data_IF_004453361776
#
_entry.id   IF_004453361776
#
_cell.length_a   1.000
_cell.length_b   1.000
_cell.length_c   1.000
_cell.angle_alpha   90.00
_cell.angle_beta   90.00
_cell.angle_gamma   90.00
#
_symmetry.space_group_name_H-M   'P 1'
#
loop_
_entity.id
_entity.type
_entity.pdbx_description
1 polymer ?
#
# COMPACT_ATOMS: atom_id res chain seq x y z
N UNK A 1 -9.07 63.38 -62.71
CA UNK A 1 -9.62 61.42 -62.84
C UNK A 1 -8.55 60.73 -62.37
N UNK A 2 -9.03 60.71 -60.94
CA UNK A 2 -7.94 59.33 -60.18
C UNK A 2 -8.78 58.73 -59.32
N UNK A 3 -8.34 57.54 -59.74
CA UNK A 3 -8.88 56.18 -58.99
C UNK A 3 -8.37 56.23 -57.75
N UNK A 4 -9.38 55.86 -56.36
CA UNK A 4 -9.09 55.18 -55.41
C UNK A 4 -8.50 53.58 -55.73
N UNK A 5 -7.47 53.28 -55.58
CA UNK A 5 -6.91 51.47 -55.18
C UNK A 5 -7.82 51.48 -53.22
N UNK A 6 -8.53 50.89 -53.19
CA UNK A 6 -8.87 49.86 -51.93
C UNK A 6 -8.10 48.47 -52.29
N UNK A 7 -6.85 48.69 -51.21
CA UNK A 7 -6.06 47.33 -51.25
C UNK A 7 -6.85 46.53 -49.79
N UNK A 8 -7.71 45.92 -50.69
CA UNK A 8 -7.87 44.71 -49.26
C UNK A 8 -7.35 43.54 -48.85
N UNK A 9 -6.34 43.70 -47.41
CA UNK A 9 -5.60 42.74 -46.98
C UNK A 9 -6.63 42.17 -46.46
N UNK A 10 -6.23 40.60 -47.65
CA UNK A 10 -6.68 39.56 -46.99
C UNK A 10 -5.58 38.60 -45.87
N UNK A 11 -5.82 38.53 -44.39
CA UNK A 11 -5.29 38.05 -43.28
C UNK A 11 -5.85 36.16 -43.80
N UNK A 12 -5.05 35.59 -44.44
CA UNK A 12 -4.68 34.41 -44.34
C UNK A 12 -4.96 34.03 -42.65
N UNK A 13 -5.53 33.69 -42.03
CA UNK A 13 -5.12 32.87 -40.71
C UNK A 13 -5.29 31.35 -40.96
N UNK A 14 -4.04 30.73 -40.81
CA UNK A 14 -3.77 29.58 -41.03
C UNK A 14 -4.02 28.64 -40.19
N UNK A 15 -5.14 28.23 -40.02
CA UNK A 15 -5.51 26.79 -38.26
C UNK A 15 -4.08 26.28 -38.63
N UNK A 16 -3.43 26.27 -37.88
CA UNK A 16 -2.50 25.02 -37.50
C UNK A 16 -3.54 24.03 -36.82
N UNK A 17 -4.15 23.15 -37.26
CA UNK A 17 -4.75 21.41 -36.75
C UNK A 17 -3.33 21.20 -35.55
N UNK A 18 -3.16 21.66 -34.40
CA UNK A 18 -2.52 21.28 -33.25
C UNK A 18 -3.03 19.98 -33.24
N UNK A 19 -2.68 18.70 -33.36
CA UNK A 19 -3.08 17.17 -33.84
C UNK A 19 -2.48 16.97 -32.00
N UNK A 20 -2.94 17.30 -30.97
CA UNK A 20 -2.77 16.87 -29.81
C UNK A 20 -2.05 15.25 -30.21
N UNK A 21 -1.24 14.84 -29.92
CA UNK A 21 -0.62 13.27 -29.98
C UNK A 21 -1.16 12.83 -28.54
N UNK A 22 -2.03 12.04 -28.09
CA UNK A 22 -2.20 11.30 -26.93
C UNK A 22 -0.43 11.47 -26.49
N UNK A 23 -0.29 11.43 -24.72
CA UNK A 23 0.95 11.37 -24.13
C UNK A 23 0.65 9.56 -24.13
N UNK A 24 1.80 9.72 -24.20
CA UNK A 24 2.51 7.65 -24.34
C UNK A 24 2.41 7.38 -22.45
N UNK A 25 1.81 6.35 -21.93
CA UNK A 25 2.65 5.42 -21.07
C UNK A 25 3.93 5.05 -21.61
N UNK A 26 4.86 5.67 -20.44
CA UNK A 26 6.66 5.43 -21.54
C UNK A 26 7.22 4.29 -20.22
N UNK A 27 7.79 3.69 -20.00
CA UNK A 27 8.53 2.53 -19.82
C UNK A 27 9.81 1.76 -20.23
N UNK A 28 10.83 1.79 -19.29
CA UNK A 28 12.14 0.96 -19.81
C UNK A 28 12.04 -0.48 -19.38
N UNK A 29 12.88 -1.46 -20.41
CA UNK A 29 12.85 -2.53 -20.03
C UNK A 29 14.22 -3.25 -20.67
N UNK A 30 14.75 -4.13 -19.64
CA UNK A 30 16.49 -4.86 -20.29
C UNK A 30 15.90 -6.17 -20.91
N UNK A 31 16.34 -6.24 -21.87
CA UNK A 31 16.04 -8.06 -22.53
C UNK A 31 16.63 -8.89 -21.74
N UNK A 32 16.32 -10.31 -21.52
CA UNK A 32 17.11 -11.17 -21.35
C UNK A 32 16.95 -12.61 -22.09
N UNK A 33 16.02 -12.52 -22.84
CA UNK A 33 15.82 -14.04 -23.70
C UNK A 33 15.15 -13.17 -25.40
N UNK A 34 15.87 -12.04 -25.79
CA UNK A 34 15.43 -11.51 -26.91
C UNK A 34 13.95 -11.37 -27.15
N UNK A 35 13.13 -10.94 -26.04
CA UNK A 35 11.31 -10.86 -25.76
C UNK A 35 11.00 -9.85 -24.72
N UNK A 36 10.31 -8.93 -24.60
CA UNK A 36 9.30 -8.44 -23.57
C UNK A 36 8.04 -8.59 -24.08
N UNK A 37 7.11 -9.17 -23.03
CA UNK A 37 5.87 -9.12 -23.35
C UNK A 37 5.10 -8.44 -22.64
N UNK A 38 3.67 -7.79 -23.09
CA UNK A 38 3.85 -6.46 -22.28
C UNK A 38 1.90 -7.20 -21.99
N UNK A 39 1.69 -7.29 -20.68
CA UNK A 39 0.92 -8.08 -19.79
C UNK A 39 -0.39 -7.50 -19.81
N UNK A 40 -1.69 -7.74 -20.31
CA UNK A 40 -3.30 -7.57 -20.30
C UNK A 40 -3.81 -8.35 -19.53
N UNK A 41 -4.98 -7.76 -18.57
CA UNK A 41 -6.16 -8.73 -18.09
C UNK A 41 -6.96 -8.69 -19.37
N UNK A 42 -7.22 -10.17 -19.36
CA UNK A 42 -7.94 -10.95 -20.38
C UNK A 42 -9.97 -10.44 -20.18
N UNK A 43 -10.10 -10.11 -18.53
CA UNK A 43 -11.24 -9.63 -18.40
C UNK A 43 -11.82 -7.78 -18.89
N UNK A 44 -10.45 -7.18 -19.64
CA UNK A 44 -10.78 -5.98 -20.04
C UNK A 44 -10.73 -6.20 -21.29
N UNK A 45 -11.66 -4.76 -22.27
CA UNK A 45 -11.49 -4.15 -23.52
C UNK A 45 -9.73 -3.74 -23.74
N UNK A 46 -9.53 -4.23 -24.59
CA UNK A 46 -8.19 -3.57 -25.67
C UNK A 46 -8.00 -3.42 -26.92
N UNK A 47 -7.53 -1.85 -26.76
CA UNK A 47 -6.79 -1.75 -28.14
C UNK A 47 -6.27 -1.05 -28.17
N UNK A 48 -5.18 -1.17 -28.40
CA UNK A 48 -3.47 -0.72 -28.02
C UNK A 48 -2.86 -0.49 -28.73
N UNK A 49 -1.63 0.46 -29.41
CA UNK A 49 -0.60 0.76 -29.72
C UNK A 49 0.73 0.59 -29.11
N UNK A 50 1.56 0.14 -29.43
CA UNK A 50 2.85 -0.28 -28.76
C UNK A 50 3.76 0.40 -29.74
N UNK A 51 4.87 1.03 -29.45
CA UNK A 51 6.20 1.54 -29.84
C UNK A 51 7.35 1.33 -28.97
N UNK A 52 8.62 0.68 -29.79
CA UNK A 52 9.69 0.77 -28.81
C UNK A 52 10.68 1.16 -29.25
N UNK A 53 11.61 1.24 -28.89
CA UNK A 53 13.13 1.79 -29.04
C UNK A 53 13.95 1.37 -28.59
N UNK A 54 15.13 0.64 -28.99
CA UNK A 54 16.18 0.38 -28.55
C UNK A 54 16.70 1.51 -27.80
N UNK A 55 17.31 1.66 -27.06
CA UNK A 55 18.24 2.99 -26.02
C UNK A 55 19.85 2.87 -26.25
N UNK A 56 20.13 1.16 -26.28
CA UNK A 56 21.05 0.86 -26.09
C UNK A 56 21.99 0.50 -27.22
N UNK A 57 21.62 0.39 -28.50
CA UNK A 57 21.87 0.75 -30.01
C UNK A 57 20.51 1.25 -30.68
N UNK A 58 21.07 2.60 -30.23
CA UNK A 58 19.59 3.57 -31.49
C UNK A 58 19.63 3.06 -32.89
N UNK A 59 18.14 2.70 -32.69
CA UNK A 59 17.59 2.23 -34.59
C UNK A 59 17.44 0.48 -34.26
N UNK A 60 18.47 -0.17 -33.43
CA UNK A 60 18.49 -1.69 -34.04
C UNK A 60 17.11 -2.12 -33.39
N UNK A 61 16.82 -2.60 -33.87
CA UNK A 61 15.69 -3.58 -33.36
C UNK A 61 14.26 -2.75 -32.98
N UNK A 62 13.94 -1.62 -33.34
CA UNK A 62 12.98 -0.09 -33.04
C UNK A 62 11.49 -0.90 -34.12
N UNK A 63 10.69 -0.85 -33.49
CA UNK A 63 9.46 -0.98 -34.13
C UNK A 63 8.49 -0.48 -33.68
N UNK A 64 6.90 -0.87 -33.91
CA UNK A 64 5.51 -0.75 -33.34
C UNK A 64 4.62 -1.63 -33.94
N UNK A 65 3.83 -1.62 -33.00
CA UNK A 65 2.36 -2.55 -33.50
C UNK A 65 1.37 -1.49 -33.08
N UNK A 66 0.11 -2.37 -33.65
CA UNK A 66 -1.20 -1.47 -33.09
C UNK A 66 -2.11 -2.35 -33.63
N UNK A 67 -3.70 -2.01 -33.09
CA UNK A 67 -4.71 -2.92 -32.75
C UNK A 67 -4.63 -3.80 -32.06
N UNK A 68 -3.45 -3.29 -30.95
CA UNK A 68 -3.50 -4.76 -29.83
C UNK A 68 -4.72 -5.11 -29.07
N UNK A 69 -5.44 -5.90 -28.63
CA UNK A 69 -6.07 -6.90 -28.00
C UNK A 69 -6.06 -7.39 -26.65
N UNK A 70 -5.17 -7.87 -26.79
CA UNK A 70 -4.50 -9.14 -25.68
C UNK A 70 -3.18 -8.82 -25.26
N UNK A 71 -2.42 -9.15 -24.49
CA UNK A 71 -0.51 -9.49 -24.43
C UNK A 71 -0.08 -9.72 -25.61
N UNK A 72 0.65 -8.64 -25.89
CA UNK A 72 1.83 -8.93 -26.65
C UNK A 72 2.80 -8.87 -26.42
N UNK A 73 3.83 -9.95 -27.26
CA UNK A 73 4.85 -9.99 -27.30
C UNK A 73 6.01 -9.69 -28.24
N UNK A 74 6.58 -8.57 -28.52
CA UNK A 74 8.07 -7.71 -29.32
C UNK A 74 9.01 -9.07 -28.85
N UNK A 75 9.17 -9.65 -30.37
CA UNK A 75 10.02 -10.98 -30.48
C UNK A 75 11.13 -10.34 -31.29
N UNK A 76 12.16 -11.50 -31.41
CA UNK A 76 13.95 -10.89 -31.85
C UNK A 76 14.53 -9.68 -31.54
N UNK A 77 14.23 -9.10 -30.56
CA UNK A 77 14.82 -7.90 -29.30
C UNK A 77 16.45 -8.57 -29.40
N UNK A 78 17.21 -7.14 -29.42
CA UNK A 78 18.45 -7.96 -29.29
C UNK A 78 18.89 -7.46 -27.60
N UNK A 79 19.61 -9.09 -27.41
CA UNK A 79 19.59 -9.53 -25.76
C UNK A 79 20.65 -8.75 -24.89
N UNK A 80 20.43 -8.55 -24.04
CA UNK A 80 20.97 -7.53 -22.91
C UNK A 80 20.49 -6.48 -23.14
N UNK A 81 19.94 -5.49 -23.96
CA UNK A 81 19.84 -4.03 -24.88
C UNK A 81 18.53 -4.09 -23.38
N UNK A 82 18.17 -2.09 -23.59
CA UNK A 82 17.43 -1.17 -22.65
C UNK A 82 16.76 -0.79 -24.15
N UNK A 83 15.23 -0.88 -23.82
CA UNK A 83 13.97 -0.79 -24.67
C UNK A 83 13.32 0.21 -24.07
N UNK A 84 12.95 1.45 -24.65
CA UNK A 84 11.56 2.13 -24.26
C UNK A 84 10.28 1.75 -25.26
N UNK A 85 9.31 1.55 -24.29
CA UNK A 85 8.29 0.72 -24.90
C UNK A 85 7.27 2.34 -23.98
N UNK A 86 6.38 2.42 -25.55
CA UNK A 86 5.57 3.56 -25.66
C UNK A 86 4.28 2.88 -26.03
N UNK A 87 3.45 3.09 -25.05
CA UNK A 87 1.66 2.44 -25.14
C UNK A 87 0.91 3.68 -25.35
N UNK A 88 0.02 3.57 -26.22
CA UNK A 88 -1.32 4.81 -26.43
C UNK A 88 -2.80 3.74 -26.81
N UNK A 89 -3.72 4.49 -27.01
CA UNK A 89 -4.84 4.10 -27.38
C UNK A 89 -5.68 3.27 -25.71
N UNK A 90 -6.84 2.41 -25.86
CA UNK A 90 -7.52 1.65 -24.45
C UNK A 90 -5.98 0.57 -24.13
N UNK A 91 -5.42 1.15 -22.96
CA UNK A 91 -5.14 -0.10 -22.16
C UNK A 91 -5.13 0.04 -20.95
N UNK A 92 -6.79 -0.39 -20.16
CA UNK A 92 -7.24 -0.28 -19.10
C UNK A 92 -6.18 -0.78 -17.73
N UNK A 93 -5.27 -1.70 -18.14
CA UNK A 93 -5.13 -2.35 -16.75
C UNK A 93 -3.41 -2.87 -17.42
N UNK A 94 -2.16 -2.82 -17.02
CA UNK A 94 -1.12 -2.98 -17.09
C UNK A 94 -1.10 -4.14 -16.10
N UNK A 95 -1.05 -5.52 -16.33
CA UNK A 95 -1.25 -7.08 -15.58
C UNK A 95 -0.66 -7.71 -15.25
N UNK A 96 0.81 -7.36 -14.73
CA UNK A 96 2.23 -8.52 -14.35
C UNK A 96 1.64 -9.53 -13.37
N UNK A 97 0.91 -9.32 -12.88
CA UNK A 97 -0.07 -10.53 -12.32
C UNK A 97 1.03 -11.61 -11.29
N UNK A 98 2.45 -10.95 -11.06
CA UNK A 98 3.67 -11.41 -10.37
C UNK A 98 4.22 -12.52 -11.23
N UNK A 99 4.06 -12.30 -12.47
CA UNK A 99 5.00 -13.64 -13.76
C UNK A 99 6.10 -12.55 -13.33
N UNK A 100 7.29 -13.91 -13.02
CA UNK A 100 8.57 -13.68 -12.54
C UNK A 100 9.48 -13.31 -13.55
N UNK A 101 9.41 -13.57 -14.90
CA UNK A 101 10.17 -13.43 -16.31
C UNK A 101 10.16 -11.99 -16.36
N UNK A 102 8.46 -11.55 -16.65
CA UNK A 102 8.40 -10.36 -17.32
C UNK A 102 8.58 -9.09 -16.22
N UNK A 103 8.13 -8.92 -15.14
CA UNK A 103 8.46 -8.30 -13.85
C UNK A 103 9.89 -8.42 -13.19
N UNK A 104 10.83 -9.04 -14.15
CA UNK A 104 12.43 -9.40 -13.89
C UNK A 104 12.85 -8.02 -14.89
N UNK A 105 12.31 -7.52 -15.96
CA UNK A 105 13.23 -7.08 -17.03
C UNK A 105 12.57 -5.44 -17.11
N UNK A 106 11.70 -5.37 -16.65
CA UNK A 106 11.20 -3.61 -16.74
C UNK A 106 12.11 -2.95 -15.34
N UNK A 107 12.11 -1.42 -16.03
CA UNK A 107 13.59 -1.08 -15.11
C UNK A 107 12.70 0.45 -14.69
N UNK A 108 12.09 1.44 -15.58
CA UNK A 108 11.75 2.54 -15.15
C UNK A 108 10.49 2.74 -15.31
N UNK A 109 9.37 3.18 -14.88
CA UNK A 109 8.21 4.29 -15.12
C UNK A 109 8.86 5.99 -15.12
N UNK A 110 9.08 5.57 -17.00
CA UNK A 110 9.20 7.10 -17.26
C UNK A 110 7.63 8.53 -17.41
N UNK A 111 6.77 7.77 -17.93
CA UNK A 111 5.69 8.77 -17.63
C UNK A 111 4.65 8.06 -17.65
N UNK A 112 3.47 8.03 -17.06
CA UNK A 112 1.93 8.03 -17.00
C UNK A 112 1.54 8.04 -18.61
N UNK A 113 1.32 9.25 -18.87
CA UNK A 113 0.47 9.38 -20.04
C UNK A 113 -0.95 10.21 -20.01
N UNK A 114 -1.67 9.60 -20.73
CA UNK A 114 -3.08 9.92 -20.97
C UNK A 114 -3.89 8.60 -20.60
N UNK A 115 -3.21 7.32 -20.39
CA UNK A 115 -4.01 6.14 -20.76
C UNK A 115 -5.28 6.34 -18.91
N UNK A 116 -6.15 6.09 -19.06
CA UNK A 116 -7.13 5.84 -18.27
C UNK A 116 -7.53 4.51 -17.44
N UNK A 117 -6.38 4.37 -16.63
CA UNK A 117 -6.61 3.37 -15.73
C UNK A 117 -8.36 2.65 -15.26
N UNK A 118 -8.31 1.68 -15.64
CA UNK A 118 -9.30 0.79 -14.78
C UNK A 118 -9.09 -0.03 -13.36
N UNK A 119 -7.84 -0.28 -13.73
CA UNK A 119 -7.38 -1.54 -12.19
C UNK A 119 -5.89 -1.15 -12.36
N UNK A 120 -5.45 -0.50 -11.24
CA UNK A 120 -4.05 -1.08 -10.79
C UNK A 120 -3.61 -2.88 -9.95
N UNK A 121 -4.32 -3.43 -9.78
CA UNK A 121 -4.18 -4.46 -9.19
C UNK A 121 -2.96 -5.60 -9.80
N UNK A 122 -1.95 -5.39 -8.97
CA UNK A 122 -0.86 -5.99 -9.79
C UNK A 122 -0.16 -5.73 -10.62
N UNK A 123 -0.23 -4.33 -11.13
CA UNK A 123 0.03 -3.86 -12.23
C UNK A 123 1.44 -3.96 -12.19
N UNK A 124 2.43 -3.91 -10.98
CA UNK A 124 4.02 -3.65 -11.02
C UNK A 124 4.57 -4.91 -10.18
N UNK A 125 3.24 -5.54 -9.43
CA UNK A 125 3.69 -6.97 -8.65
C UNK A 125 4.92 -7.81 -8.74
N UNK A 126 5.96 -7.88 -8.70
CA UNK A 126 7.30 -8.72 -8.25
C UNK A 126 8.38 -7.65 -9.34
N UNK A 127 8.14 -6.47 -9.79
CA UNK A 127 9.07 -5.64 -10.56
C UNK A 127 10.42 -5.23 -9.68
N UNK A 128 11.52 -6.39 -9.01
CA UNK A 128 12.12 -5.88 -8.05
C UNK A 128 13.15 -4.69 -8.85
N UNK A 129 13.51 -4.90 -10.06
CA UNK A 129 14.34 -3.63 -10.66
C UNK A 129 13.84 -2.53 -10.65
N UNK A 130 12.28 -2.19 -10.90
CA UNK A 130 11.48 -0.71 -11.24
C UNK A 130 11.90 0.18 -10.30
N UNK A 131 12.15 1.49 -10.90
CA UNK A 131 12.83 2.74 -9.99
C UNK A 131 11.42 4.03 -10.75
N UNK A 132 11.48 4.64 -10.39
CA UNK A 132 10.15 5.65 -10.67
C UNK A 132 10.83 7.10 -11.50
N UNK A 133 10.50 7.50 -12.74
CA UNK A 133 11.43 9.09 -13.14
C UNK A 133 9.85 9.93 -13.10
N UNK A 134 8.76 8.98 -13.65
CA UNK A 134 7.59 10.02 -14.19
C UNK A 134 7.19 11.08 -13.10
N UNK A 135 6.90 12.17 -14.13
CA UNK A 135 6.98 13.28 -13.18
C UNK A 135 5.34 13.89 -13.47
N UNK A 136 4.52 13.64 -14.86
CA UNK A 136 2.94 13.30 -14.64
C UNK A 136 2.46 12.49 -13.79
N UNK A 137 1.30 12.48 -13.44
CA UNK A 137 0.33 11.74 -12.91
C UNK A 137 -0.66 10.64 -13.39
N UNK A 138 -0.55 9.75 -13.03
CA UNK A 138 -1.83 9.14 -13.64
C UNK A 138 -3.14 9.01 -13.68
N UNK A 139 -3.95 8.72 -14.39
CA UNK A 139 -5.25 8.93 -14.62
C UNK A 139 -6.11 7.72 -13.93
N UNK A 140 -6.05 7.96 -12.74
CA UNK A 140 -6.55 7.32 -11.30
C UNK A 140 -8.40 6.95 -11.39
N UNK A 141 -9.18 7.68 -12.35
CA UNK A 141 -10.69 8.36 -11.79
C UNK A 141 -11.62 7.00 -12.09
N UNK A 142 -11.24 6.05 -12.41
CA UNK A 142 -11.75 4.72 -12.35
C UNK A 142 -10.96 3.42 -12.09
N UNK A 143 -10.00 4.05 -10.87
CA UNK A 143 -9.12 2.67 -10.29
C UNK A 143 -10.43 2.90 -8.73
N UNK A 144 -10.43 1.60 -8.93
CA UNK A 144 -11.22 0.96 -7.56
C UNK A 144 -9.76 0.09 -6.59
N UNK A 145 -9.09 -0.35 -7.18
CA UNK A 145 -7.90 -1.46 -6.80
C UNK A 145 -6.98 -1.11 -7.40
N UNK A 146 -5.77 -1.06 -6.11
CA UNK A 146 -4.39 -1.00 -6.20
C UNK A 146 -3.65 -2.08 -5.44
N UNK A 147 -4.65 -3.16 -5.24
CA UNK A 147 -3.72 -3.86 -4.03
C UNK A 147 -2.85 -5.09 -4.99
N UNK A 148 -1.71 -4.93 -4.90
CA UNK A 148 -0.54 -5.48 -4.96
C UNK A 148 0.18 -4.43 -6.02
N UNK A 149 -0.13 -3.54 -6.34
CA UNK A 149 0.61 -2.70 -7.43
C UNK A 149 1.87 -2.87 -7.35
N UNK A 150 2.27 -2.42 -6.77
CA UNK A 150 3.95 -2.20 -6.18
C UNK A 150 4.15 -3.31 -5.07
N UNK A 151 3.46 -4.57 -5.12
CA UNK A 151 4.52 -5.83 -4.17
C UNK A 151 5.73 -5.94 -4.90
N UNK A 152 6.39 -6.52 -4.06
CA UNK A 152 7.94 -6.93 -4.15
C UNK A 152 8.59 -6.09 -5.45
N UNK A 153 8.21 -4.78 -5.51
CA UNK A 153 9.17 -3.83 -6.15
C UNK A 153 10.39 -3.31 -5.10
N UNK A 154 11.32 -4.25 -4.80
CA UNK A 154 12.47 -3.80 -4.16
C UNK A 154 13.20 -2.64 -4.38
N UNK A 155 13.18 -1.81 -5.46
CA UNK A 155 13.96 -1.13 -6.01
C UNK A 155 13.09 0.23 -5.87
N UNK A 156 11.76 0.13 -5.87
CA UNK A 156 10.56 1.40 -6.26
C UNK A 156 10.87 2.56 -5.11
N UNK A 157 11.81 3.68 -5.46
CA UNK A 157 11.71 4.58 -5.09
C UNK A 157 10.76 5.90 -4.82
N UNK A 158 9.96 5.79 -5.54
CA UNK A 158 8.80 6.94 -5.97
C UNK A 158 9.58 8.22 -6.58
N UNK A 159 8.71 9.53 -6.28
CA UNK A 159 9.18 10.47 -6.10
C UNK A 159 7.70 11.64 -5.73
N UNK A 160 8.00 12.60 -5.08
CA UNK A 160 7.54 13.58 -4.71
C UNK A 160 6.00 13.74 -6.10
N UNK A 161 6.22 13.78 -6.83
CA UNK A 161 4.80 13.55 -7.49
C UNK A 161 3.51 12.34 -7.07
N UNK A 162 3.71 10.96 -6.56
CA UNK A 162 3.39 10.11 -6.38
C UNK A 162 2.40 10.62 -5.03
N UNK A 163 2.51 11.86 -4.77
CA UNK A 163 1.66 12.49 -3.23
C UNK A 163 0.44 13.35 -4.28
N UNK A 164 0.56 13.29 -5.61
CA UNK A 164 -0.75 14.17 -6.65
C UNK A 164 -1.77 13.49 -6.84
N UNK A 165 -1.21 11.76 -6.51
CA UNK A 165 -1.97 10.92 -7.57
C UNK A 165 -3.91 11.06 -7.10
N UNK A 166 -4.74 11.00 -7.75
CA UNK A 166 -6.18 11.11 -7.44
C UNK A 166 -6.57 9.45 -6.25
N UNK A 167 -6.46 9.17 -5.84
CA UNK A 167 -7.01 8.15 -5.09
C UNK A 167 -8.86 8.16 -4.40
N UNK A 168 -9.55 9.17 -4.77
CA UNK A 168 -10.62 9.32 -4.08
C UNK A 168 -11.46 7.95 -4.55
N UNK A 169 -11.39 7.36 -5.74
CA UNK A 169 -12.21 6.10 -5.94
C UNK A 169 -11.73 4.85 -5.16
N UNK A 170 -10.46 4.56 -5.00
CA UNK A 170 -9.51 3.14 -4.51
C UNK A 170 -10.10 2.82 -3.15
N UNK A 171 -10.91 1.69 -3.06
CA UNK A 171 -11.40 1.03 -2.32
C UNK A 171 -10.25 0.13 -1.56
N UNK A 172 -9.48 -0.87 -2.44
CA UNK A 172 -8.67 -1.59 -2.00
C UNK A 172 -7.12 -1.11 -2.11
N UNK A 173 -6.12 -1.34 -1.22
CA UNK A 173 -5.07 -0.87 -1.16
C UNK A 173 -3.83 -2.29 -0.43
N UNK A 174 -4.53 -2.66 -0.26
CA UNK A 174 -3.86 -4.25 0.20
C UNK A 174 -2.84 -4.65 -0.36
N UNK A 175 -1.71 -4.98 0.13
CA UNK A 175 -0.43 -5.42 -0.32
C UNK A 175 0.39 -4.63 -0.97
N UNK A 176 -0.25 -3.45 -1.45
CA UNK A 176 0.13 -2.12 -2.37
C UNK A 176 1.82 -2.15 -2.44
N UNK A 177 2.46 -1.89 -1.01
CA UNK A 177 4.09 -1.46 -0.76
C UNK A 177 4.26 -3.00 -0.38
N UNK A 178 3.53 -3.90 -0.20
CA UNK A 178 4.64 -5.18 0.32
C UNK A 178 5.77 -5.53 -0.18
N UNK A 179 6.73 -5.39 1.25
CA UNK A 179 8.37 -5.69 0.56
C UNK A 179 9.02 -4.71 -0.42
N UNK A 180 8.40 -3.63 -0.46
CA UNK A 180 8.94 -2.20 -1.60
C UNK A 180 10.16 -1.68 -0.47
N UNK A 181 10.69 -2.60 -0.44
CA UNK A 181 12.04 -2.25 0.60
C UNK A 181 12.81 -0.59 0.33
N UNK A 182 12.87 -0.28 -0.98
CA UNK A 182 12.72 1.21 -1.28
C UNK A 182 12.37 2.28 -1.11
N UNK A 183 10.90 2.09 -0.95
CA UNK A 183 9.61 2.86 -1.00
C UNK A 183 9.94 4.25 0.29
N UNK A 184 9.80 5.26 0.64
CA UNK A 184 9.91 6.22 1.43
C UNK A 184 8.86 7.64 1.07
N UNK A 185 8.03 7.68 -0.10
CA UNK A 185 7.64 8.75 -0.23
C UNK A 185 6.67 9.18 0.03
N UNK A 186 6.39 10.78 0.37
CA UNK A 186 5.45 11.32 1.07
C UNK A 186 3.82 11.07 0.56
N UNK A 187 3.02 9.98 1.04
CA UNK A 187 1.55 9.69 0.57
C UNK A 187 0.56 10.09 1.35
N UNK A 188 0.88 11.25 2.72
CA UNK A 188 -0.18 11.72 3.59
C UNK A 188 -1.38 12.23 2.77
N UNK A 189 -1.17 12.60 1.61
CA UNK A 189 -2.53 13.41 0.81
C UNK A 189 -2.86 12.45 -0.06
N UNK A 190 -2.85 11.47 0.31
CA UNK A 190 -3.82 10.70 -0.70
C UNK A 190 -5.06 10.54 -0.23
N UNK A 191 -6.11 10.69 -0.88
CA UNK A 191 -7.61 10.34 -0.14
C UNK A 191 -7.88 9.19 0.02
N UNK A 192 -8.27 8.69 0.87
CA UNK A 192 -8.35 7.22 1.88
C UNK A 192 -9.99 7.19 2.16
N UNK A 193 -10.57 8.20 2.03
CA UNK A 193 -12.03 7.55 2.96
C UNK A 193 -12.52 6.96 2.22
N UNK A 194 -12.95 6.13 0.98
CA UNK A 194 -13.10 5.02 0.40
C UNK A 194 -12.42 3.89 0.53
N UNK A 195 -11.55 3.64 1.20
CA UNK A 195 -10.26 2.48 1.23
C UNK A 195 -11.07 1.89 2.62
N UNK A 196 -11.47 0.61 1.95
CA UNK A 196 -11.81 -0.75 3.13
C UNK A 196 -10.54 -1.78 3.50
N UNK A 197 -9.80 -2.31 2.91
CA UNK A 197 -8.63 -2.48 2.97
C UNK A 197 -7.54 -2.53 3.02
N UNK A 198 -6.50 -2.09 4.01
CA UNK A 198 -5.19 -1.06 4.19
C UNK A 198 -4.24 -3.03 4.35
N UNK A 199 -4.43 -4.32 4.22
CA UNK A 199 -3.96 -5.30 5.01
C UNK A 199 -2.25 -5.40 4.19
N UNK A 200 -1.48 -5.60 4.72
CA UNK A 200 -0.24 -6.22 4.32
C UNK A 200 0.54 -4.80 3.33
N UNK A 201 -0.67 -3.62 3.82
CA UNK A 201 0.16 -2.35 3.05
C UNK A 201 1.90 -1.69 2.66
N UNK A 202 1.92 -1.94 4.05
CA UNK A 202 3.83 -1.99 4.08
C UNK A 202 4.51 -2.79 4.72
N UNK A 203 4.12 -3.87 4.78
CA UNK A 203 4.32 -5.20 5.14
C UNK A 203 5.87 -5.83 4.44
N UNK A 204 6.82 -5.30 5.45
CA UNK A 204 8.91 -5.77 5.10
C UNK A 204 9.12 -4.31 3.80
N UNK A 205 8.70 -3.20 4.17
CA UNK A 205 9.16 -1.88 3.55
C UNK A 205 9.76 -1.56 4.79
N UNK A 206 11.09 -1.95 4.31
CA UNK A 206 11.99 -1.60 4.85
C UNK A 206 12.72 0.09 5.12
N UNK A 207 11.91 0.90 4.23
CA UNK A 207 12.46 1.93 4.24
C UNK A 207 10.95 2.80 4.52
N UNK A 208 9.80 2.33 4.68
CA UNK A 208 9.06 3.59 4.39
C UNK A 208 8.23 3.72 6.30
N UNK A 209 8.39 5.31 6.23
CA UNK A 209 8.81 5.51 7.70
C UNK A 209 7.28 7.17 7.63
N UNK A 210 6.91 7.69 6.54
CA UNK A 210 6.53 8.90 6.28
C UNK A 210 5.29 8.91 7.23
N UNK A 211 4.75 10.55 7.16
CA UNK A 211 3.45 10.58 8.32
C UNK A 211 2.63 10.38 7.41
N UNK A 212 1.26 9.67 8.15
CA UNK A 212 0.26 9.20 7.32
C UNK A 212 -0.95 9.78 8.81
N UNK A 213 -1.00 10.66 9.29
CA UNK A 213 -1.95 10.82 10.62
C UNK A 213 -3.11 11.22 9.76
N UNK A 214 -2.88 11.88 8.57
CA UNK A 214 -4.22 12.89 7.96
C UNK A 214 -4.89 12.04 7.42
N UNK A 215 -4.78 10.22 6.78
CA UNK A 215 -5.60 9.32 6.26
C UNK A 215 -7.00 9.50 6.69
N UNK A 216 -7.63 9.38 5.93
CA UNK A 216 -9.39 8.96 6.90
C UNK A 216 -9.41 7.69 6.59
N UNK A 217 -9.43 6.99 7.73
CA UNK A 217 -9.80 5.43 8.18
C UNK A 217 -11.35 5.43 8.64
N UNK A 218 -12.31 5.75 8.38
CA UNK A 218 -13.23 5.62 8.89
C UNK A 218 -14.29 4.10 8.43
N UNK A 219 -13.57 3.99 7.00
CA UNK A 219 -14.38 2.89 6.31
C UNK A 219 -13.43 1.58 6.17
N UNK A 220 -12.42 1.66 6.58
CA UNK A 220 -11.40 0.82 6.67
C UNK A 220 -12.01 -0.18 7.83
N UNK A 221 -11.87 -1.87 6.95
CA UNK A 221 -12.14 -2.72 8.13
C UNK A 221 -11.47 -3.65 8.84
N UNK A 222 -9.95 -3.63 7.50
CA UNK A 222 -9.15 -4.59 7.68
C UNK A 222 -7.28 -3.70 7.50
N UNK A 223 -6.63 -3.97 8.67
CA UNK A 223 -5.46 -3.55 9.16
C UNK A 223 -4.22 -4.47 9.43
N UNK A 224 -5.00 -5.41 9.09
CA UNK A 224 -3.96 -7.02 9.15
C UNK A 224 -2.73 -6.89 8.73
N UNK A 225 -1.32 -6.98 9.56
CA UNK A 225 -0.03 -7.18 8.47
C UNK A 225 0.60 -6.14 8.43
N UNK A 226 -0.10 -4.44 8.14
CA UNK A 226 0.02 -3.39 7.56
C UNK A 226 1.00 -2.96 7.77
N UNK A 227 1.79 -3.25 8.65
CA UNK A 227 3.38 -2.33 9.10
C UNK A 227 4.34 -3.35 9.38
N UNK A 228 3.68 -4.93 9.65
CA UNK A 228 4.61 -6.00 10.03
C UNK A 228 5.98 -5.96 9.46
N UNK A 229 7.31 -5.96 10.36
CA UNK A 229 8.56 -5.68 9.79
C UNK A 229 9.25 -4.13 8.96
N UNK A 230 7.96 -3.32 9.25
CA UNK A 230 8.75 -2.01 8.95
C UNK A 230 9.26 -1.43 10.28
N UNK A 231 10.09 0.05 9.93
CA UNK A 231 10.70 0.75 10.58
C UNK A 231 9.62 1.85 11.31
N UNK A 232 8.31 1.71 11.04
CA UNK A 232 7.44 2.78 10.92
C UNK A 232 7.12 2.99 12.56
N UNK A 233 6.99 4.48 12.49
CA UNK A 233 6.86 5.20 13.93
C UNK A 233 6.26 6.71 13.79
N UNK A 234 5.63 6.99 12.86
CA UNK A 234 5.14 7.91 12.56
C UNK A 234 3.33 8.22 13.65
N UNK A 235 3.11 9.04 13.86
CA UNK A 235 1.56 9.29 14.82
C UNK A 235 0.65 8.97 13.68
N UNK A 236 -0.41 8.09 14.70
CA UNK A 236 -1.83 7.54 13.73
C UNK A 236 -2.69 7.72 14.87
N UNK A 237 -2.31 8.14 16.01
CA UNK A 237 -3.80 8.22 17.05
C UNK A 237 -4.48 9.00 16.96
N UNK A 238 -4.83 9.83 15.75
CA UNK A 238 -6.02 10.47 15.17
C UNK A 238 -7.07 9.08 14.39
N UNK A 239 -6.32 8.19 13.87
CA UNK A 239 -7.17 7.51 12.93
C UNK A 239 -8.36 6.45 13.81
N UNK A 240 -9.52 6.94 12.71
CA UNK A 240 -10.54 6.55 13.14
C UNK A 240 -10.73 4.73 12.85
N UNK A 241 -10.49 3.84 13.72
CA UNK A 241 -10.79 2.78 13.97
C UNK A 241 -12.03 2.04 13.89
N UNK A 242 -13.12 2.62 14.24
CA UNK A 242 -14.61 1.61 15.05
C UNK A 242 -15.21 0.94 14.05
N UNK A 243 -14.67 0.90 12.88
CA UNK A 243 -15.51 0.54 11.24
C UNK A 243 -14.12 -1.20 11.27
N UNK A 244 -12.87 -1.31 12.23
CA UNK A 244 -11.97 -2.09 12.00
C UNK A 244 -12.45 -3.12 12.98
N UNK A 245 -12.03 -4.26 11.95
CA UNK A 245 -12.49 -5.66 13.19
C UNK A 245 -10.89 -6.68 12.97
N UNK A 246 -10.25 -6.42 12.00
CA UNK A 246 -8.88 -7.26 12.25
C UNK A 246 -7.69 -6.07 12.14
N UNK A 247 -6.47 -6.29 13.28
CA UNK A 247 -5.57 -5.43 13.41
C UNK A 247 -4.59 -6.86 13.54
N UNK A 248 -5.04 -7.85 13.35
CA UNK A 248 -3.47 -8.87 13.92
C UNK A 248 -2.16 -8.85 13.08
N UNK A 249 -1.34 -9.16 13.72
CA UNK A 249 0.21 -8.73 13.56
C UNK A 249 0.61 -7.35 12.60
N UNK A 250 -0.44 -5.84 12.86
CA UNK A 250 -0.26 -4.97 12.44
C UNK A 250 0.80 -4.31 12.64
N UNK A 251 1.95 -4.77 13.93
CA UNK A 251 2.76 -3.88 15.11
C UNK A 251 4.15 -5.20 14.76
N UNK A 252 4.00 -6.06 13.81
CA UNK A 252 4.72 -7.43 14.60
C UNK A 252 6.13 -6.75 14.21
N UNK A 253 6.85 -7.34 14.99
CA UNK A 253 8.35 -6.79 14.67
C UNK A 253 8.34 -5.33 14.39
N UNK A 254 8.03 -4.57 15.35
CA UNK A 254 8.59 -2.81 14.65
C UNK A 254 8.62 -2.20 15.11
N UNK A 255 9.19 -1.27 14.99
CA UNK A 255 10.12 0.09 16.14
C UNK A 255 8.69 0.80 16.62
N UNK A 256 7.74 0.49 16.47
CA UNK A 256 6.71 1.28 16.44
C UNK A 256 6.33 1.99 18.04
N UNK A 257 5.72 2.67 18.58
CA UNK A 257 5.77 3.24 20.17
C UNK A 257 4.90 4.92 19.94
N UNK A 258 3.84 5.14 19.19
CA UNK A 258 3.35 6.04 19.58
C UNK A 258 1.86 5.77 19.52
N UNK A 259 1.54 7.05 20.29
CA UNK A 259 0.55 6.81 21.45
C UNK A 259 -0.95 6.65 20.69
N UNK A 260 -1.68 5.06 21.02
CA UNK A 260 -2.76 4.72 20.25
C UNK A 260 -3.98 4.46 21.06
N UNK A 261 -3.69 4.76 22.21
CA UNK A 261 -4.40 4.62 23.42
C UNK A 261 -6.18 5.50 23.49
N UNK A 262 -6.44 5.97 22.40
CA UNK A 262 -7.87 6.44 21.93
C UNK A 262 -8.31 5.98 20.55
N UNK A 263 -7.82 5.01 20.38
CA UNK A 263 -9.13 3.97 19.17
C UNK A 263 -9.51 3.63 19.34
N UNK A 264 -10.54 3.77 19.05
CA UNK A 264 -12.08 2.87 19.02
C UNK A 264 -11.85 1.06 18.60
N UNK A 265 -12.08 0.07 19.28
CA UNK A 265 -11.44 -0.80 18.96
C UNK A 265 -12.43 -1.82 19.35
N UNK A 266 -13.90 -1.23 19.24
CA UNK A 266 -14.71 -1.74 19.98
C UNK A 266 -15.49 -2.59 19.44
N UNK A 267 -15.39 -2.96 17.61
CA UNK A 267 -15.50 -3.74 16.72
C UNK A 267 -14.68 -4.78 16.47
N UNK A 268 -13.19 -4.49 17.01
CA UNK A 268 -11.77 -5.65 16.56
C UNK A 268 -12.55 -6.95 17.36
N UNK A 269 -12.13 -8.16 16.31
CA UNK A 269 -12.21 -9.26 16.36
C UNK A 269 -10.84 -10.30 16.42
N UNK A 270 -10.21 -9.63 16.06
CA UNK A 270 -9.13 -10.52 15.89
C UNK A 270 -7.65 -8.87 16.10
N UNK A 271 -6.84 -9.96 17.44
CA UNK A 271 -5.58 -8.77 18.10
C UNK A 271 -4.36 -9.68 17.61
N UNK A 272 -4.20 -10.67 16.72
CA UNK A 272 -3.43 -12.05 17.02
C UNK A 272 -2.11 -11.06 16.39
N UNK A 273 -1.10 -11.38 17.63
CA UNK A 273 0.73 -11.24 17.22
C UNK A 273 0.67 -9.77 17.11
N UNK A 274 -0.75 -8.92 17.32
CA UNK A 274 -0.69 -6.91 16.81
C UNK A 274 0.87 -6.54 17.61
N UNK A 275 1.43 -7.05 18.71
CA UNK A 275 2.49 -6.02 19.01
C UNK A 275 3.36 -8.22 19.64
N UNK A 276 3.54 -8.38 18.94
CA UNK A 276 4.66 -9.81 19.06
C UNK A 276 6.13 -8.81 18.10
N UNK A 277 6.99 -9.39 19.23
CA UNK A 277 8.28 -8.84 18.90
C UNK A 277 8.57 -7.24 19.10
N UNK A 278 7.68 -6.55 18.91
CA UNK A 278 7.15 -4.80 18.80
C UNK A 278 8.01 -4.34 20.63
N UNK A 279 9.46 -4.46 20.01
CA UNK A 279 10.37 -4.23 21.13
C UNK A 279 10.59 -2.87 21.89
N UNK A 280 9.95 -1.96 20.93
CA UNK A 280 9.93 -0.52 22.03
C UNK A 280 8.45 -0.15 21.82
N UNK A 281 7.65 -1.29 21.52
CA UNK A 281 6.09 -0.44 21.65
C UNK A 281 5.99 -0.59 23.75
N UNK A 282 5.57 0.70 24.35
CA UNK A 282 5.02 0.82 25.66
C UNK A 282 4.45 2.20 25.44
N UNK A 283 2.87 1.91 25.49
CA UNK A 283 2.11 2.96 25.46
C UNK A 283 0.77 2.32 26.45
N UNK A 284 0.02 3.17 27.19
CA UNK A 284 -0.78 2.61 27.64
C UNK A 284 -2.31 2.45 26.75
N UNK A 285 -2.97 1.30 26.57
CA UNK A 285 -3.88 0.73 25.70
C UNK A 285 -4.80 -0.16 26.60
N UNK A 286 -4.88 -0.16 27.90
CA UNK A 286 -6.12 -0.51 28.86
C UNK A 286 -7.35 -0.36 28.84
N UNK A 287 -7.58 0.88 28.07
CA UNK A 287 -9.09 1.69 27.82
C UNK A 287 -9.68 1.45 26.24
N UNK A 288 -9.00 0.13 25.61
CA UNK A 288 -9.62 -0.30 24.73
C UNK A 288 -10.47 -1.53 25.10
N UNK A 289 -11.33 -1.23 24.35
CA UNK A 289 -12.93 -2.04 24.06
C UNK A 289 -12.36 -3.25 23.74
N UNK A 290 -12.25 -4.26 24.42
CA UNK A 290 -11.85 -5.70 23.63
C UNK A 290 -13.33 -6.69 24.13
N UNK A 291 -14.43 -6.33 24.25
CA UNK A 291 -15.84 -7.06 24.27
C UNK A 291 -15.99 -7.91 22.84
N UNK A 292 -15.50 -7.20 21.91
CA UNK A 292 -15.96 -8.37 20.57
C UNK A 292 -14.62 -9.34 19.99
N UNK A 293 -13.33 -8.95 21.03
CA UNK A 293 -12.18 -9.58 20.53
C UNK A 293 -12.45 -11.57 20.62
N UNK A 294 -11.84 -12.17 19.72
CA UNK A 294 -12.44 -13.47 19.76
C UNK A 294 -10.35 -14.21 19.82
N UNK A 295 -9.61 -13.25 19.20
CA UNK A 295 -8.42 -13.73 19.50
C UNK A 295 -7.34 -12.34 19.97
N UNK A 296 -6.66 -13.19 21.22
CA UNK A 296 -5.56 -12.15 21.38
C UNK A 296 -4.40 -13.31 21.25
N UNK A 297 -3.90 -14.37 20.76
CA UNK A 297 -2.93 -15.11 20.65
C UNK A 297 -1.70 -14.81 20.25
N UNK A 298 -0.25 -14.90 21.20
CA UNK A 298 0.37 -13.81 20.88
C UNK A 298 1.06 -12.97 20.43
N UNK A 299 -0.33 -12.19 21.34
CA UNK A 299 -0.83 -10.53 20.87
C UNK A 299 0.68 -9.78 21.63
N UNK A 300 1.63 -9.76 22.79
CA UNK A 300 2.44 -9.49 23.57
C UNK A 300 3.67 -9.73 23.67
N UNK A 301 3.69 -11.21 22.96
CA UNK A 301 5.07 -12.36 22.98
C UNK A 301 6.54 -11.34 22.89
N UNK A 302 7.83 -11.05 23.63
CA UNK A 302 8.25 -10.38 23.46
C UNK A 302 8.18 -9.17 23.29
N UNK A 303 7.14 -8.35 23.34
CA UNK A 303 6.90 -6.78 23.07
C UNK A 303 7.49 -5.34 24.62
N UNK A 304 7.90 -5.25 24.08
CA UNK A 304 8.38 -3.44 25.34
C UNK A 304 7.43 -3.33 26.00
N UNK A 305 6.56 -3.51 26.70
CA UNK A 305 4.97 -3.36 26.99
C UNK A 305 5.57 -3.26 28.64
N UNK A 306 6.30 -1.78 29.29
CA UNK A 306 6.50 -2.22 30.39
C UNK A 306 5.61 -2.11 31.42
N UNK A 307 6.07 -2.70 33.02
CA UNK A 307 5.04 -3.09 33.76
C UNK A 307 3.93 -2.38 34.20
N UNK A 308 4.25 -1.25 34.56
CA UNK A 308 3.58 -0.14 34.84
C UNK A 308 1.77 0.20 33.16
N UNK A 309 2.16 -0.36 32.38
CA UNK A 309 1.61 -0.09 31.00
C UNK A 309 0.77 -1.65 31.18
N UNK A 310 1.53 -2.73 31.17
CA UNK A 310 0.97 -4.06 31.06
C UNK A 310 -0.28 -4.19 32.43
N UNK A 311 0.41 -3.58 33.59
CA UNK A 311 -0.88 -3.78 34.54
C UNK A 311 -1.96 -3.07 33.84
N UNK A 312 -1.44 -1.65 33.95
CA UNK A 312 -2.85 -1.03 33.14
C UNK A 312 -4.01 -1.38 32.21
N UNK A 313 -2.99 -2.24 31.26
CA UNK A 313 -3.96 -2.46 30.71
C UNK A 313 -4.80 -4.07 30.73
N UNK A 314 -4.43 -4.88 32.02
CA UNK A 314 -5.02 -6.00 32.67
C UNK A 314 -6.20 -5.56 33.40
N UNK A 315 -5.64 -4.16 34.39
CA UNK A 315 -6.25 -3.91 34.61
C UNK A 315 -7.85 -2.91 34.17
N UNK A 316 -7.35 -2.47 33.06
CA UNK A 316 -8.75 -1.42 32.09
C UNK A 316 -9.39 -3.01 31.32
N UNK A 317 -9.24 -4.06 31.00
CA UNK A 317 -9.75 -5.31 30.74
C UNK A 317 -10.26 -6.11 31.62
N UNK A 318 -10.08 -5.98 32.52
CA UNK A 318 -10.90 -6.49 33.70
C UNK A 318 -11.76 -5.68 34.16
N UNK A 319 -11.88 -4.54 34.37
CA UNK A 319 -13.19 -3.40 34.52
C UNK A 319 -13.78 -3.45 33.41
N UNK A 320 -15.08 -3.45 33.44
CA UNK A 320 -16.69 -2.57 32.32
C UNK A 320 -16.44 -1.52 32.57
N UNK A 321 -16.37 -0.47 31.37
CA UNK A 321 -17.36 0.33 31.08
C UNK A 321 -18.88 0.08 31.12
N UNK A 322 -19.86 0.99 31.36
CA UNK A 322 -21.45 0.79 31.23
C UNK A 322 -21.59 0.21 30.06
N UNK A 323 -22.87 -0.92 29.77
CA UNK A 323 -22.62 -1.36 28.56
C UNK A 323 -21.89 -2.40 28.08
N UNK A 324 -20.15 -2.55 27.90
CA UNK A 324 -19.69 -3.17 27.56
C UNK A 324 -19.80 -4.63 28.43
N UNK A 325 -18.67 -5.54 27.68
CA UNK A 325 -18.29 -6.86 28.40
C UNK A 325 -17.42 -7.72 28.20
N UNK A 326 -16.63 -8.29 29.24
CA UNK A 326 -15.47 -8.94 28.67
C UNK A 326 -15.86 -10.32 28.09
N UNK A 327 -14.89 -10.53 27.15
CA UNK A 327 -15.03 -11.36 26.15
C UNK A 327 -14.65 -13.24 26.86
N UNK A 328 -15.10 -14.10 27.00
CA UNK A 328 -15.10 -15.25 27.39
C UNK A 328 -13.87 -15.79 26.01
N UNK A 329 -12.91 -16.64 26.95
CA UNK A 329 -12.53 -18.03 26.84
C UNK A 329 -11.42 -17.31 26.01
N UNK A 330 -10.66 -15.92 25.92
CA UNK A 330 -9.73 -15.42 25.16
C UNK A 330 -8.24 -15.92 25.80
N UNK A 331 -7.77 -16.09 25.17
CA UNK A 331 -6.09 -16.35 24.84
C UNK A 331 -5.47 -15.41 24.81
N UNK A 332 -4.27 -14.83 25.55
CA UNK A 332 -3.35 -13.91 25.71
C UNK A 332 -1.64 -14.32 25.82
N UNK A 333 -1.43 -14.59 25.06
CA UNK A 333 0.37 -14.67 25.54
C UNK A 333 1.59 -13.11 25.42
N UNK A 334 2.09 -13.13 26.44
CA UNK A 334 3.28 -11.86 26.89
C UNK A 334 4.41 -12.58 27.25
N UNK A 335 4.85 -13.36 26.36
CA UNK A 335 5.97 -13.54 27.38
C UNK A 335 7.28 -12.84 27.25
N UNK A 336 7.76 -12.83 28.48
CA UNK A 336 9.42 -11.45 28.79
C UNK A 336 8.41 -10.57 28.98
N UNK A 337 7.15 -10.45 29.21
CA UNK A 337 6.38 -8.99 30.51
C UNK A 337 5.84 -9.55 31.72
N UNK A 338 6.12 -8.42 32.49
CA UNK A 338 6.13 -8.75 34.12
C UNK A 338 5.08 -7.76 34.54
N UNK A 339 3.94 -8.21 35.60
CA UNK A 339 3.10 -7.76 35.56
C UNK A 339 3.08 -7.34 37.56
N UNK A 340 2.57 -6.51 38.35
CA UNK A 340 2.58 -6.62 39.73
C UNK A 340 1.20 -6.07 40.17
N UNK A 341 0.78 -4.91 39.52
CA UNK A 341 -0.50 -4.29 40.01
C UNK A 341 -1.57 -4.71 40.09
N UNK A 342 -1.91 -5.68 38.59
CA UNK A 342 -2.92 -6.30 38.02
C UNK A 342 -3.21 -7.76 38.51
N UNK A 343 -2.59 -8.30 39.49
CA UNK A 343 -2.65 -9.54 40.17
C UNK A 343 -3.85 -10.03 40.20
N UNK A 344 -4.94 -8.60 40.86
CA UNK A 344 -6.04 -9.52 40.93
C UNK A 344 -7.17 -9.39 40.14
N UNK A 345 -6.82 -8.41 38.86
CA UNK A 345 -7.57 -8.50 37.60
C UNK A 345 -7.09 -9.17 36.58
N UNK A 346 -5.92 -9.73 36.68
CA UNK A 346 -5.07 -10.93 35.64
C UNK A 346 -6.17 -12.35 36.50
N UNK A 347 -5.83 -12.30 37.41
CA UNK A 347 -6.75 -13.75 38.23
C UNK A 347 -8.03 -13.78 37.66
N UNK A 348 -8.93 -12.45 37.86
CA UNK A 348 -10.53 -12.43 37.71
C UNK A 348 -10.45 -12.86 35.77
N UNK A 349 -9.63 -11.98 35.66
CA UNK A 349 -9.78 -12.64 33.53
C UNK A 349 -9.58 -14.41 33.47
N UNK A 350 -9.00 -14.83 34.38
CA UNK A 350 -9.00 -15.69 34.23
C UNK A 350 -10.01 -17.09 34.55
N UNK A 351 -10.20 -16.94 36.42
CA UNK A 351 -11.24 -17.89 37.03
C UNK A 351 -12.44 -17.29 36.31
N UNK A 352 -13.11 -16.04 36.08
CA UNK A 352 -14.35 -15.61 35.62
C UNK A 352 -15.12 -15.77 34.34
N UNK A 353 -13.81 -15.49 33.26
CA UNK A 353 -13.60 -15.93 31.85
C UNK A 353 -13.03 -16.35 31.49
N UNK A 354 -12.29 -17.41 31.91
CA UNK A 354 -11.79 -18.18 31.00
C UNK A 354 -10.81 -18.02 30.66
N UNK A 355 -10.32 -16.55 30.60
CA UNK A 355 -9.31 -16.38 29.70
C UNK A 355 -7.86 -17.14 30.21
N UNK A 356 -6.49 -17.58 29.13
CA UNK A 356 -5.53 -18.11 29.63
C UNK A 356 -4.55 -17.15 28.90
N UNK A 357 -3.86 -16.83 30.01
CA UNK A 357 -2.75 -15.82 29.99
C UNK A 357 -1.60 -16.54 30.14
N UNK A 358 -0.66 -16.51 29.45
CA UNK A 358 0.58 -17.29 29.60
C UNK A 358 1.93 -16.57 29.33
N UNK A 359 3.09 -16.77 30.18
CA UNK A 359 4.18 -16.14 29.62
C UNK A 359 4.59 -14.72 30.07
N UNK A 360 3.85 -14.17 31.38
CA UNK A 360 4.02 -13.27 32.06
C UNK A 360 4.40 -13.67 33.10
N UNK A 361 5.08 -12.47 33.90
CA UNK A 361 5.70 -13.34 35.42
C UNK A 361 5.61 -11.97 36.30
N UNK A 362 4.55 -12.18 37.99
CA UNK A 362 4.65 -11.91 38.86
C UNK A 362 5.90 -10.85 39.53
N UNK A 363 6.02 -9.84 38.85
CA UNK A 363 7.26 -9.05 39.15
C UNK A 363 7.19 -8.26 40.56
N UNK A 364 6.25 -8.02 41.33
CA UNK A 364 6.37 -7.72 43.01
C UNK A 364 6.21 -9.27 43.99
N UNK A 365 7.22 -8.71 45.45
CA UNK A 365 6.33 -9.20 46.49
C UNK A 365 5.50 -8.92 46.86
N UNK A 366 4.70 -10.03 47.71
CA UNK A 366 3.72 -9.52 48.46
C UNK A 366 3.56 -8.62 50.07
#
# INVERSE_FOLDING_TARGET
>A
MTKNFLLTLIIFISLAANTVYAQAFRTTWKTTDTKITIPTNDELIYNYKIKWKNLTNKGVGDGSAENQTENYTIENLENNSIYEIAITGDFPHFFMKGDKTESSKILTIEEWGEIKWQSMKQAFSGCKNLTYKATDIPNLEKVKDMSWMFERCEKFDGNSTINKWNTENVTNMSFMFNTASSFNQPIGKWNTENVTNMSFMFNTASSFNQPIEEWNTQNVTNMSWMFAFAPFNQPIGKWNTSNVTDMSYMFYATSFNQPIGKWNTSNVTDMNGMFSDATSFNQPIGKWNTQNVTDMSEMFNYSGLGTENYDATLLGWATLEEGEKIPEDIKLNAEGLKYCKSKEARQKLIDEYGWTIEGDELSCED
#
